data_IF_840314027574
#
_entry.id   IF_840314027574
#
_cell.length_a   1.000
_cell.length_b   1.000
_cell.length_c   1.000
_cell.angle_alpha   90.00
_cell.angle_beta   90.00
_cell.angle_gamma   90.00
#
_symmetry.space_group_name_H-M   'P 1'
#
loop_
_entity.id
_entity.type
_entity.pdbx_description
1 polymer ?
#
# COMPACT_ATOMS: atom_id res chain seq x y z
N UNK A 1 7.23 27.63 -18.50
CA UNK A 1 6.65 26.77 -19.59
C UNK A 1 7.60 25.62 -19.86
N UNK A 2 7.68 24.95 -20.07
CA UNK A 2 8.67 23.70 -19.57
C UNK A 2 8.75 23.75 -21.20
N UNK A 3 10.17 24.20 -21.76
CA UNK A 3 10.27 24.10 -23.33
C UNK A 3 10.98 22.53 -23.42
N UNK A 4 10.60 21.67 -24.48
CA UNK A 4 10.64 20.41 -24.42
C UNK A 4 11.90 19.92 -25.59
N UNK A 5 12.93 20.09 -24.79
CA UNK A 5 14.26 19.63 -26.21
C UNK A 5 14.19 18.14 -26.40
N UNK A 6 15.14 17.93 -27.07
CA UNK A 6 14.88 16.58 -28.01
C UNK A 6 16.32 15.96 -27.11
N UNK A 7 15.99 14.67 -26.58
CA UNK A 7 17.37 13.74 -25.85
C UNK A 7 17.10 14.22 -24.77
N UNK A 8 16.45 15.30 -24.07
CA UNK A 8 16.62 15.39 -22.53
C UNK A 8 15.51 14.65 -21.88
N UNK A 9 15.78 13.85 -20.55
CA UNK A 9 15.36 13.41 -20.04
C UNK A 9 14.48 14.29 -19.15
N UNK A 10 12.89 14.24 -19.05
CA UNK A 10 12.45 15.51 -18.47
C UNK A 10 11.27 14.41 -17.43
N UNK A 11 11.23 15.11 -16.14
CA UNK A 11 10.37 14.65 -15.12
C UNK A 11 8.41 15.35 -15.87
N UNK A 12 7.98 14.15 -17.00
CA UNK A 12 6.62 14.81 -16.69
C UNK A 12 5.43 13.39 -16.00
N UNK A 13 4.40 14.46 -16.03
CA UNK A 13 3.12 13.89 -15.33
C UNK A 13 2.71 12.01 -15.79
N UNK A 14 2.38 10.85 -15.36
CA UNK A 14 2.30 9.93 -16.04
C UNK A 14 1.20 9.99 -17.12
N UNK A 15 0.13 10.57 -16.75
CA UNK A 15 -0.49 10.91 -18.22
C UNK A 15 -0.36 11.35 -19.27
N UNK A 16 1.13 12.16 -19.51
CA UNK A 16 1.24 12.93 -20.79
C UNK A 16 2.24 12.11 -20.74
N UNK A 17 2.91 10.89 -20.18
CA UNK A 17 4.06 10.00 -20.28
C UNK A 17 3.23 9.31 -21.51
N UNK A 18 2.21 8.23 -20.86
CA UNK A 18 1.20 7.54 -21.64
C UNK A 18 0.97 8.01 -23.08
N UNK A 19 0.30 9.16 -23.30
CA UNK A 19 -0.01 10.44 -24.62
C UNK A 19 1.05 10.08 -25.08
N UNK A 20 2.37 10.72 -25.23
CA UNK A 20 3.78 10.66 -25.92
C UNK A 20 3.81 9.14 -26.09
N UNK A 21 4.16 8.31 -24.98
CA UNK A 21 4.29 6.66 -25.73
C UNK A 21 3.13 6.13 -26.88
N UNK A 22 2.13 6.73 -26.95
CA UNK A 22 1.17 6.55 -27.65
C UNK A 22 1.48 6.78 -29.13
N UNK A 23 1.98 8.03 -29.28
CA UNK A 23 2.21 8.57 -30.08
C UNK A 23 3.83 8.58 -30.75
N UNK A 24 4.22 7.15 -30.10
CA UNK A 24 5.47 7.36 -30.96
C UNK A 24 6.96 8.39 -30.33
N UNK A 25 6.29 9.36 -29.55
CA UNK A 25 7.11 11.04 -29.40
C UNK A 25 8.28 10.63 -28.32
N UNK A 26 8.80 9.72 -27.70
CA UNK A 26 9.37 9.52 -26.71
C UNK A 26 9.67 8.25 -26.15
N UNK A 27 11.13 7.44 -25.19
CA UNK A 27 10.94 6.62 -25.01
C UNK A 27 10.93 6.89 -23.17
N UNK A 28 9.97 5.67 -22.55
CA UNK A 28 10.38 5.38 -20.83
C UNK A 28 11.30 4.86 -20.29
N UNK A 29 12.38 6.05 -19.85
CA UNK A 29 13.12 5.28 -18.59
C UNK A 29 12.32 4.66 -17.72
N UNK A 30 12.85 3.60 -17.59
CA UNK A 30 12.33 2.36 -16.42
C UNK A 30 12.61 2.95 -15.14
N UNK A 31 11.97 3.01 -14.08
CA UNK A 31 12.22 3.89 -12.71
C UNK A 31 13.50 2.39 -11.99
N UNK A 32 14.48 2.83 -11.27
CA UNK A 32 14.97 1.72 -10.64
C UNK A 32 14.90 0.61 -9.60
N UNK A 33 13.53 1.16 -9.09
CA UNK A 33 12.42 0.59 -8.20
C UNK A 33 12.14 -0.95 -8.95
N UNK A 34 12.18 -0.79 -9.97
CA UNK A 34 11.37 -1.53 -11.02
C UNK A 34 12.30 -2.69 -11.16
N UNK A 35 12.92 -2.32 -11.73
CA UNK A 35 14.62 -3.21 -12.00
C UNK A 35 14.34 -4.79 -11.46
N UNK A 36 15.00 -5.66 -12.44
CA UNK A 36 14.42 -7.34 -11.53
C UNK A 36 15.48 -7.16 -10.42
N UNK A 37 16.74 -6.72 -10.29
CA UNK A 37 17.62 -6.86 -8.62
C UNK A 37 16.94 -6.51 -7.72
N UNK A 38 16.47 -5.19 -7.91
CA UNK A 38 15.45 -4.31 -6.77
C UNK A 38 14.44 -4.93 -6.42
N UNK A 39 13.89 -5.44 -7.18
CA UNK A 39 12.24 -6.26 -7.25
C UNK A 39 12.56 -7.72 -5.97
N UNK A 40 13.59 -8.29 -6.38
CA UNK A 40 14.67 -9.41 -5.66
C UNK A 40 14.73 -9.21 -4.27
N UNK A 41 15.64 -8.15 -4.02
CA UNK A 41 16.20 -8.00 -2.70
C UNK A 41 14.81 -7.11 -2.31
N UNK A 42 13.54 -6.17 -2.77
CA UNK A 42 12.00 -5.71 -1.67
C UNK A 42 11.67 -7.36 -1.35
N UNK A 43 11.94 -8.37 -2.08
CA UNK A 43 11.13 -9.40 -2.00
C UNK A 43 12.01 -10.60 -0.76
N UNK A 44 13.12 -10.22 -0.82
CA UNK A 44 13.65 -11.06 0.35
C UNK A 44 13.60 -10.45 1.81
N UNK A 45 13.61 -8.86 1.73
CA UNK A 45 13.42 -8.04 2.58
C UNK A 45 11.66 -8.03 3.47
N UNK A 46 10.87 -8.88 2.44
CA UNK A 46 9.46 -8.79 2.81
C UNK A 46 9.55 -9.86 3.55
N UNK A 47 10.16 -10.95 2.97
CA UNK A 47 9.96 -12.10 3.95
C UNK A 47 10.67 -12.68 5.20
N UNK A 48 11.90 -11.60 5.10
CA UNK A 48 12.35 -11.34 6.47
C UNK A 48 12.05 -10.63 7.66
N UNK A 49 11.41 -9.62 7.03
CA UNK A 49 11.28 -8.39 7.85
C UNK A 49 9.66 -8.62 8.71
N UNK A 50 9.45 -7.67 9.50
CA UNK A 50 7.91 -7.49 10.07
C UNK A 50 7.59 -6.85 9.48
N UNK A 51 8.52 -5.38 9.14
CA UNK A 51 7.98 -4.22 8.42
C UNK A 51 7.65 -4.29 6.52
N UNK A 52 7.06 -3.71 6.51
CA UNK A 52 7.09 -3.25 4.96
C UNK A 52 7.81 -2.70 4.06
N UNK A 53 8.95 -3.36 3.23
CA UNK A 53 9.84 -2.90 2.37
C UNK A 53 9.60 -1.39 2.00
N UNK A 54 10.27 -0.57 1.35
CA UNK A 54 9.98 1.34 0.84
C UNK A 54 9.70 1.24 0.13
N UNK A 55 8.46 1.28 -0.68
CA UNK A 55 8.38 1.45 -2.09
C UNK A 55 7.45 2.80 -2.47
N UNK A 56 7.63 3.16 -3.79
CA UNK A 56 6.51 4.50 -4.26
C UNK A 56 5.13 3.99 -3.88
N UNK A 57 4.65 5.35 -3.10
CA UNK A 57 3.21 4.71 -2.92
C UNK A 57 2.08 4.14 -4.27
N UNK A 58 2.37 4.23 -4.96
CA UNK A 58 1.39 3.91 -6.19
C UNK A 58 2.22 2.82 -6.85
N UNK A 59 3.33 2.01 -6.41
CA UNK A 59 4.10 1.17 -6.85
C UNK A 59 3.29 0.08 -7.81
N UNK A 60 1.87 -0.78 -7.31
CA UNK A 60 1.17 -1.35 -7.62
C UNK A 60 0.53 -0.57 -9.15
N UNK A 61 0.13 -0.02 -9.28
CA UNK A 61 -0.67 1.18 -10.30
C UNK A 61 0.47 1.75 -11.32
N UNK A 62 1.66 1.90 -10.70
CA UNK A 62 2.90 2.31 -11.73
C UNK A 62 3.33 1.25 -12.37
N UNK A 63 3.42 0.05 -12.05
CA UNK A 63 3.93 -1.22 -12.25
C UNK A 63 3.51 -1.70 -13.39
N UNK A 64 2.11 -1.99 -13.15
CA UNK A 64 1.18 -2.44 -14.29
C UNK A 64 1.07 -1.82 -15.16
N UNK A 65 1.23 -0.16 -15.04
CA UNK A 65 0.89 0.81 -16.50
C UNK A 65 2.36 0.57 -17.05
N UNK A 66 3.34 0.74 -16.36
CA UNK A 66 4.85 0.59 -16.85
C UNK A 66 5.09 -0.61 -17.86
N UNK A 67 4.54 -1.48 -17.20
CA UNK A 67 4.90 -2.73 -17.50
C UNK A 67 3.91 -3.16 -19.02
N UNK A 68 2.60 -2.42 -19.58
CA UNK A 68 1.67 -2.43 -20.24
C UNK A 68 2.37 -1.41 -21.67
N UNK A 69 3.08 -0.62 -21.02
CA UNK A 69 3.49 0.76 -21.71
C UNK A 69 4.60 0.52 -22.42
N UNK A 70 5.66 -0.09 -21.80
CA UNK A 70 6.81 -0.35 -22.44
C UNK A 70 7.05 -1.95 -22.38
N UNK A 71 6.79 -3.31 -22.63
CA UNK A 71 7.26 -4.22 -22.28
C UNK A 71 9.26 -4.20 -23.05
N UNK A 72 9.56 -3.48 -23.73
CA UNK A 72 10.46 -3.99 -24.55
C UNK A 72 11.73 -3.11 -23.63
N UNK A 73 11.37 -2.19 -22.79
CA UNK A 73 12.37 -1.82 -22.44
C UNK A 73 12.80 -2.18 -20.74
N UNK A 74 12.09 -3.38 -20.42
CA UNK A 74 11.42 -4.21 -18.75
C UNK A 74 12.60 -5.76 -19.90
N UNK A 75 13.68 -5.67 -19.10
CA UNK A 75 14.76 -6.99 -19.21
C UNK A 75 13.57 -8.52 -18.51
N UNK A 76 13.59 -9.47 -18.58
CA UNK A 76 12.82 -10.55 -18.22
C UNK A 76 11.29 -10.15 -17.64
N UNK A 77 10.51 -9.70 -18.55
CA UNK A 77 9.35 -8.98 -18.66
C UNK A 77 8.63 -10.02 -17.42
N UNK A 78 8.41 -11.60 -17.99
CA UNK A 78 7.44 -12.33 -17.52
C UNK A 78 7.95 -12.49 -15.64
N UNK A 79 9.21 -13.00 -15.56
CA UNK A 79 9.88 -12.53 -14.15
C UNK A 79 9.29 -11.33 -13.54
N UNK A 80 10.15 -10.05 -13.82
CA UNK A 80 9.07 -9.27 -13.66
C UNK A 80 8.22 -8.95 -13.32
N UNK A 81 7.08 -9.35 -13.63
CA UNK A 81 5.55 -9.49 -13.58
C UNK A 81 5.31 -10.49 -12.32
N UNK A 82 5.74 -11.77 -12.40
CA UNK A 82 5.91 -12.64 -11.41
C UNK A 82 6.50 -12.10 -9.75
N UNK A 83 7.51 -11.40 -9.95
CA UNK A 83 7.78 -10.77 -8.75
C UNK A 83 7.06 -10.27 -8.04
N UNK A 84 6.38 -8.97 -9.10
CA UNK A 84 5.51 -7.62 -8.66
C UNK A 84 4.55 -8.44 -8.31
N UNK A 85 3.57 -9.74 -8.66
CA UNK A 85 2.68 -10.39 -7.62
C UNK A 85 2.92 -11.12 -6.90
N UNK A 86 4.09 -12.10 -6.67
CA UNK A 86 4.10 -12.62 -5.20
C UNK A 86 4.19 -11.30 -4.41
N UNK A 87 5.54 -10.21 -4.20
CA UNK A 87 5.37 -9.36 -3.46
C UNK A 87 3.79 -8.61 -2.97
N UNK A 88 2.93 -8.27 -4.04
CA UNK A 88 1.77 -8.21 -3.62
C UNK A 88 0.93 -8.78 -2.90
N UNK A 89 1.19 -10.37 -2.80
CA UNK A 89 0.52 -11.37 -2.28
C UNK A 89 1.10 -11.47 -0.89
N UNK A 90 2.54 -11.80 -0.71
CA UNK A 90 3.09 -11.43 0.76
C UNK A 90 3.05 -10.36 1.53
N UNK A 91 2.64 -8.98 1.37
CA UNK A 91 2.64 -8.04 1.53
C UNK A 91 1.04 -7.85 2.14
N UNK A 92 0.07 -8.73 0.85
CA UNK A 92 -1.34 -8.71 1.40
C UNK A 92 -1.43 -9.28 2.44
N UNK A 93 -0.88 -10.70 2.78
CA UNK A 93 -0.77 -11.94 3.94
C UNK A 93 -0.42 -11.10 4.59
N UNK A 94 0.69 -10.58 4.79
CA UNK A 94 1.41 -9.90 6.26
C UNK A 94 0.57 -8.97 6.58
N UNK A 95 -0.15 -8.02 5.88
CA UNK A 95 -0.68 -6.85 6.30
C UNK A 95 -2.05 -7.55 7.09
N UNK A 96 -2.68 -8.50 6.34
CA UNK A 96 -3.87 -9.15 7.15
C UNK A 96 -3.66 -10.17 8.66
N UNK A 97 -2.50 -10.30 8.27
CA UNK A 97 -2.35 -11.46 9.59
C UNK A 97 -1.78 -10.27 10.69
N UNK A 98 -1.01 -9.40 10.20
CA UNK A 98 -0.51 -8.20 11.25
C UNK A 98 -1.84 -7.47 12.47
N UNK A 99 -2.86 -7.39 11.52
CA UNK A 99 -4.25 -6.68 11.41
C UNK A 99 -5.34 -7.81 12.52
N UNK A 100 -5.40 -9.01 12.26
CA UNK A 100 -5.50 -10.46 12.96
C UNK A 100 -5.08 -9.92 14.37
N UNK A 101 -3.27 -10.15 14.42
CA UNK A 101 -2.39 -10.15 15.68
C UNK A 101 -3.17 -8.88 16.30
N UNK A 102 -3.29 -7.25 15.96
CA UNK A 102 -3.37 -6.45 16.87
C UNK A 102 -4.62 -6.80 17.60
N UNK A 103 -5.86 -7.50 16.48
CA UNK A 103 -7.35 -7.23 17.10
C UNK A 103 -7.31 -8.37 18.06
N UNK A 104 -6.60 -9.89 17.49
CA UNK A 104 -6.81 -10.50 19.42
C UNK A 104 -5.79 -10.07 20.52
N UNK A 105 -4.95 -9.29 19.87
CA UNK A 105 -4.05 -8.35 21.01
C UNK A 105 -4.50 -8.01 22.66
N UNK A 106 -5.60 -7.63 22.17
CA UNK A 106 -6.81 -6.87 23.16
C UNK A 106 -6.99 -7.63 24.68
N UNK A 107 -5.94 -7.73 25.53
CA UNK A 107 -6.42 -8.25 26.84
C UNK A 107 -7.35 -7.94 27.53
N UNK A 108 -8.37 -9.04 28.23
CA UNK A 108 -9.56 -8.16 28.37
C UNK A 108 -9.60 -7.30 29.47
N UNK A 109 -9.10 -6.08 30.08
CA UNK A 109 -8.81 -5.60 31.53
C UNK A 109 -8.64 -4.12 30.43
N UNK A 110 -8.58 -3.65 30.10
CA UNK A 110 -8.57 -1.91 29.27
C UNK A 110 -9.39 -2.12 27.66
N UNK A 111 -10.59 -1.36 27.64
CA UNK A 111 -11.37 -1.25 27.00
C UNK A 111 -11.14 0.31 25.67
N UNK A 112 -9.61 -0.26 25.67
CA UNK A 112 -9.08 1.03 24.52
C UNK A 112 -9.42 0.34 23.00
N UNK A 113 -9.36 1.45 22.54
CA UNK A 113 -9.75 0.92 21.14
C UNK A 113 -8.38 0.42 19.88
N UNK A 114 -7.97 -0.58 19.85
CA UNK A 114 -6.43 -0.79 19.43
C UNK A 114 -6.19 -0.31 17.76
N UNK A 115 -6.94 0.62 17.60
CA UNK A 115 -6.91 1.13 16.31
C UNK A 115 -6.28 2.51 16.48
N UNK A 116 -6.50 2.94 17.01
CA UNK A 116 -6.11 4.69 17.67
C UNK A 116 -4.57 4.77 17.54
N UNK A 117 -4.22 3.87 17.73
CA UNK A 117 -2.51 3.91 17.96
C UNK A 117 -1.63 3.18 16.38
N UNK A 118 -2.57 2.37 15.60
CA UNK A 118 -2.29 1.90 14.74
C UNK A 118 -0.81 2.79 13.51
N UNK A 119 -0.10 2.43 13.17
CA UNK A 119 0.68 3.10 12.64
C UNK A 119 1.43 2.10 11.65
N UNK A 120 1.14 2.20 10.48
CA UNK A 120 1.43 0.97 8.93
C UNK A 120 2.54 2.16 8.53
N UNK A 121 3.95 2.41 8.59
CA UNK A 121 4.56 2.58 7.83
C UNK A 121 4.62 1.94 6.30
N UNK A 122 5.05 2.61 5.17
CA UNK A 122 4.88 1.88 3.93
C UNK A 122 4.07 1.47 3.17
N UNK A 123 2.94 1.38 3.47
CA UNK A 123 1.37 0.96 3.02
C UNK A 123 1.52 1.86 2.01
N UNK A 124 1.45 0.79 0.53
CA UNK A 124 0.58 1.42 -0.60
C UNK A 124 -0.81 1.96 -0.87
N UNK A 125 -0.82 2.89 -1.53
CA UNK A 125 -2.36 3.42 -1.72
C UNK A 125 -3.27 2.40 -2.29
N UNK A 126 -2.75 1.33 -2.83
CA UNK A 126 -4.09 0.26 -3.37
C UNK A 126 -4.29 -0.70 -1.81
N UNK A 127 -3.13 -1.05 -1.16
CA UNK A 127 -3.38 -1.98 0.17
C UNK A 127 -3.99 -1.46 0.88
N UNK A 128 -3.95 0.17 1.50
CA UNK A 128 -4.92 0.60 1.87
C UNK A 128 -5.94 0.82 1.31
N UNK A 129 -6.42 1.12 0.18
CA UNK A 129 -7.72 1.14 -0.25
C UNK A 129 -8.72 -0.49 -0.32
N UNK A 130 -7.35 -1.51 -0.21
CA UNK A 130 -8.25 -2.82 -0.17
C UNK A 130 -8.83 -2.89 1.38
N UNK A 131 -7.88 -2.86 2.07
CA UNK A 131 -8.27 -2.67 3.78
C UNK A 131 -9.13 -1.53 4.14
N UNK A 132 -9.07 -0.78 3.51
CA UNK A 132 -10.72 0.47 4.36
C UNK A 132 -11.62 0.08 4.55
N UNK A 133 -12.70 -0.93 3.66
CA UNK A 133 -13.60 -1.28 4.46
C UNK A 133 -13.37 -2.01 5.46
N UNK A 134 -12.85 -2.92 5.51
CA UNK A 134 -13.22 -3.87 6.80
C UNK A 134 -12.33 -3.22 8.10
N UNK A 135 -11.62 -2.08 7.95
CA UNK A 135 -10.96 -1.33 8.92
C UNK A 135 -12.02 -0.70 9.36
N UNK A 136 -12.81 -0.09 8.24
CA UNK A 136 -13.76 1.38 8.74
C UNK A 136 -15.38 0.51 9.68
N UNK A 137 -15.26 -0.45 9.38
CA UNK A 137 -16.28 -1.22 9.95
C UNK A 137 -15.83 -1.71 11.12
N UNK A 138 -14.56 -2.45 11.02
CA UNK A 138 -14.32 -3.00 12.85
C UNK A 138 -14.03 -1.69 13.76
N UNK A 139 -13.42 -0.94 13.24
CA UNK A 139 -13.35 0.73 14.22
C UNK A 139 -14.91 1.14 14.49
N UNK A 140 -15.80 1.11 13.44
CA UNK A 140 -17.51 1.10 14.24
C UNK A 140 -17.42 0.73 15.13
N UNK A 141 -17.34 -0.92 15.10
CA UNK A 141 -18.12 -1.85 16.06
C UNK A 141 -17.69 -1.21 17.08
N UNK A 142 -15.78 -1.05 17.26
CA UNK A 142 -15.14 -0.87 18.69
C UNK A 142 -15.41 0.54 18.82
N UNK A 143 -16.02 1.34 18.22
CA UNK A 143 -16.16 2.71 19.05
C UNK A 143 -17.66 2.21 19.79
N UNK A 144 -18.43 1.92 19.08
CA UNK A 144 -19.73 1.42 19.66
C UNK A 144 -19.70 0.06 21.22
N UNK A 145 -18.48 -0.41 21.26
CA UNK A 145 -18.09 -0.91 22.48
C UNK A 145 -17.23 0.04 23.32
N UNK A 146 -16.72 0.63 22.94
CA UNK A 146 -16.66 2.00 24.14
C UNK A 146 -17.39 2.44 24.46
N UNK A 147 -17.94 3.28 24.02
CA UNK A 147 -19.14 3.89 24.28
C UNK A 147 -20.45 3.11 25.36
N UNK A 148 -20.50 2.06 25.39
CA UNK A 148 -21.29 0.82 25.70
C UNK A 148 -20.72 0.99 27.02
N UNK A 149 -19.25 0.27 27.40
CA UNK A 149 -18.25 0.51 28.05
C UNK A 149 -18.55 1.83 29.09
N UNK A 150 -18.90 2.60 28.44
CA UNK A 150 -18.70 4.24 29.28
C UNK A 150 -20.16 4.54 30.12
N UNK A 151 -20.76 4.42 29.42
CA UNK A 151 -22.50 4.57 30.03
C UNK A 151 -22.79 3.14 31.16
N UNK A 152 -22.18 2.09 31.19
CA UNK A 152 -22.43 1.28 32.42
C UNK A 152 -21.41 1.79 33.75
N UNK A 153 -20.68 2.61 33.50
CA UNK A 153 -19.63 2.87 34.29
C UNK A 153 -20.43 4.16 34.96
N UNK A 154 -20.95 4.96 34.43
CA UNK A 154 -21.97 6.01 35.14
C UNK A 154 -23.12 5.73 35.32
N UNK A 155 -23.76 5.35 35.95
CA UNK A 155 -25.47 4.86 35.63
C UNK A 155 -26.00 6.78 35.99
N UNK A 156 -27.06 6.46 35.31
CA UNK A 156 -28.10 8.23 35.84
C UNK A 156 -28.29 8.53 37.18
N UNK A 157 -27.58 9.33 37.27
CA UNK A 157 -27.72 9.82 38.73
C UNK A 157 -29.08 10.38 38.84
N UNK A 158 -30.15 9.89 39.17
CA UNK A 158 -31.23 10.06 39.71
C UNK A 158 -32.38 10.46 38.81
N UNK A 159 -33.97 9.97 39.51
CA UNK A 159 -34.59 10.39 39.86
C UNK A 159 -35.35 9.93 41.11
N UNK A 160 -35.70 10.91 42.03
CA UNK A 160 -36.28 10.61 42.83
C UNK A 160 -38.00 10.62 42.87
#
# INVERSE_FOLDING_TARGET
MTEVYANQVNNLPLWLIIELKKRKMGEIIMPDWLSLPRLKENLAFEKKSVELSELPFYWIEMSKLLTELGPDNIEHLEETKGLLRDLKDIRTNKLRSSFKAILSSNKLGNCDNPLKHLKIPNISGFELSEMRPMITRINSNLQKLEKCGEDASHPPSGST
#
